data_IF_194728035648
#
_entry.id   IF_194728035648
#
_cell.length_a   1.000
_cell.length_b   1.000
_cell.length_c   1.000
_cell.angle_alpha   90.00
_cell.angle_beta   90.00
_cell.angle_gamma   90.00
#
_symmetry.space_group_name_H-M   'P 1'
#
loop_
_entity.id
_entity.type
_entity.pdbx_description
1 polymer ?
#
# COMPACT_ATOMS: atom_id res chain seq x y z
N UNK A 1 -22.16 -7.01 16.15
CA UNK A 1 -21.46 -6.18 15.42
C UNK A 1 -20.51 -7.06 14.78
N UNK A 2 -20.04 -6.45 12.78
CA UNK A 2 -19.09 -7.55 12.92
C UNK A 2 -17.55 -6.65 13.11
N UNK A 3 -16.50 -7.55 12.97
CA UNK A 3 -15.20 -7.23 13.15
C UNK A 3 -15.29 -5.64 12.45
N UNK A 4 -15.18 -5.71 10.89
CA UNK A 4 -15.26 -4.27 10.64
C UNK A 4 -16.12 -2.84 11.08
N UNK A 5 -17.22 -3.07 11.46
CA UNK A 5 -18.20 -2.01 12.07
C UNK A 5 -17.34 -1.42 13.38
N UNK A 6 -16.92 -2.26 14.40
CA UNK A 6 -15.90 -1.79 15.79
C UNK A 6 -14.67 -0.93 15.39
N UNK A 7 -13.95 -1.56 14.24
CA UNK A 7 -12.79 -0.72 13.72
C UNK A 7 -13.18 0.53 13.18
N UNK A 8 -14.18 0.89 12.74
CA UNK A 8 -14.66 2.07 12.35
C UNK A 8 -14.47 2.82 13.29
N UNK A 9 -15.56 2.55 14.51
CA UNK A 9 -16.34 3.68 15.03
C UNK A 9 -14.89 3.59 16.45
N UNK A 10 -13.91 2.79 16.33
CA UNK A 10 -12.48 2.97 17.28
C UNK A 10 -11.80 3.91 16.34
N UNK A 11 -11.65 3.83 15.32
CA UNK A 11 -11.18 5.25 14.15
C UNK A 11 -11.53 6.46 14.66
N UNK A 12 -13.06 6.44 14.52
CA UNK A 12 -13.83 7.99 14.49
C UNK A 12 -13.53 8.46 16.04
N UNK A 13 -13.79 7.52 17.06
CA UNK A 13 -13.29 7.67 18.35
C UNK A 13 -12.01 8.46 18.55
N UNK A 14 -11.55 7.68 18.18
CA UNK A 14 -9.46 8.21 18.38
C UNK A 14 -9.34 9.37 17.53
N UNK A 15 -10.03 9.75 16.30
CA UNK A 15 -9.48 10.87 15.73
C UNK A 15 -10.57 11.89 16.10
N UNK A 16 -11.24 11.95 16.91
CA UNK A 16 -11.97 13.03 17.46
C UNK A 16 -11.65 13.62 18.91
N UNK A 17 -10.77 12.24 19.44
CA UNK A 17 -9.97 12.49 20.83
C UNK A 17 -8.50 13.11 20.84
N UNK A 18 -7.83 12.87 19.52
CA UNK A 18 -6.40 12.72 19.75
C UNK A 18 -6.15 14.23 19.09
N UNK A 19 -4.79 14.78 18.96
CA UNK A 19 -4.22 15.83 18.95
C UNK A 19 -4.17 15.55 17.26
N UNK A 20 -3.43 17.25 16.87
CA UNK A 20 -3.61 17.42 15.36
C UNK A 20 -2.27 16.42 15.04
N UNK A 21 -1.35 15.79 15.46
CA UNK A 21 -0.19 15.32 14.82
C UNK A 21 -1.09 13.88 14.70
N UNK A 22 -1.63 13.82 15.64
CA UNK A 22 -2.28 12.17 15.66
C UNK A 22 -3.24 11.62 14.36
N UNK A 23 -3.94 13.27 14.10
CA UNK A 23 -4.85 13.49 13.22
C UNK A 23 -4.30 13.15 11.71
N UNK A 24 -3.09 13.41 11.80
CA UNK A 24 -2.55 13.54 10.90
C UNK A 24 -1.65 12.17 10.09
N UNK A 25 -1.64 11.55 11.28
CA UNK A 25 -1.31 10.17 11.37
C UNK A 25 -2.39 8.97 10.71
N UNK A 26 -3.54 9.57 10.94
CA UNK A 26 -4.68 8.81 11.20
C UNK A 26 -5.15 8.98 9.45
N UNK A 27 -4.82 10.05 8.55
CA UNK A 27 -5.14 10.42 7.49
C UNK A 27 -4.57 9.97 6.49
N UNK A 28 -3.19 10.07 6.64
CA UNK A 28 -2.35 8.83 6.22
C UNK A 28 -2.19 7.93 6.10
N UNK A 29 -2.21 7.28 7.53
CA UNK A 29 -2.47 5.53 7.11
C UNK A 29 -3.42 5.34 6.49
N UNK A 30 -4.52 5.88 6.65
CA UNK A 30 -5.82 5.54 5.96
C UNK A 30 -5.92 5.69 4.10
N UNK A 31 -4.65 6.10 3.98
CA UNK A 31 -4.57 6.58 2.81
C UNK A 31 -5.71 7.95 2.26
N UNK A 32 -5.85 8.70 2.87
CA UNK A 32 -6.99 9.94 2.97
C UNK A 32 -8.33 9.30 3.22
N UNK A 33 -8.85 8.39 4.16
CA UNK A 33 -9.75 7.59 4.26
C UNK A 33 -10.36 6.56 3.27
N UNK A 34 -9.62 6.27 2.77
CA UNK A 34 -9.59 4.77 1.36
C UNK A 34 -9.87 3.59 1.95
N UNK A 35 -8.66 3.42 3.09
CA UNK A 35 -8.83 1.97 4.11
C UNK A 35 -10.11 2.45 4.95
N UNK A 36 -10.76 3.48 5.13
CA UNK A 36 -12.01 2.98 5.86
C UNK A 36 -12.68 3.01 5.10
N UNK A 37 -12.87 2.31 3.58
CA UNK A 37 -14.12 2.02 3.15
C UNK A 37 -14.42 0.62 3.79
N UNK A 38 -15.45 -0.01 3.15
CA UNK A 38 -16.52 -1.04 4.09
C UNK A 38 -16.17 -2.64 3.45
N UNK A 39 -15.66 -2.59 2.45
CA UNK A 39 -15.69 -4.09 1.73
C UNK A 39 -14.14 -3.62 1.08
N UNK A 40 -13.39 -4.70 1.20
CA UNK A 40 -11.47 -5.00 0.90
C UNK A 40 -10.79 -3.85 0.71
N UNK A 41 -10.77 -2.69 2.37
CA UNK A 41 -10.07 -1.29 2.39
C UNK A 41 -9.01 -1.20 1.20
N UNK A 42 -8.11 -2.69 1.41
CA UNK A 42 -6.73 -2.76 0.55
C UNK A 42 -7.22 -2.25 -1.27
N UNK A 43 -8.09 -3.20 -1.17
CA UNK A 43 -8.14 -2.86 -3.06
C UNK A 43 -8.47 -1.49 -3.32
N UNK A 44 -9.11 -0.77 -2.53
CA UNK A 44 -8.96 0.64 -2.94
C UNK A 44 -8.03 1.42 -2.67
N UNK A 45 -7.41 1.15 -1.74
CA UNK A 45 -6.05 1.63 -1.49
C UNK A 45 -5.17 1.96 -2.24
N UNK A 46 -5.38 1.00 -2.67
CA UNK A 46 -4.23 0.10 -3.74
C UNK A 46 -4.56 1.04 -5.22
N UNK A 47 -6.13 0.93 -5.49
CA UNK A 47 -6.91 1.48 -6.65
C UNK A 47 -6.59 3.28 -6.54
N UNK A 48 -6.47 3.43 -5.52
CA UNK A 48 -6.35 4.93 -5.46
C UNK A 48 -4.63 5.56 -5.55
N UNK A 49 -3.87 4.32 -5.52
CA UNK A 49 -2.33 4.58 -5.92
C UNK A 49 -2.58 5.57 -7.24
N UNK A 50 -3.33 3.94 -8.05
CA UNK A 50 -3.43 4.86 -9.89
C UNK A 50 -3.19 6.28 -10.13
N UNK A 51 -3.71 6.86 -9.61
CA UNK A 51 -3.37 8.54 -10.34
C UNK A 51 -2.36 9.01 -9.77
N UNK A 52 -1.88 8.56 -8.80
CA UNK A 52 -0.47 9.14 -8.33
C UNK A 52 0.37 8.24 -8.99
N UNK A 53 0.23 7.29 -9.37
CA UNK A 53 1.52 6.54 -10.50
C UNK A 53 1.47 7.53 -12.12
N UNK A 54 -0.24 7.50 -12.60
CA UNK A 54 0.18 8.25 -13.66
C UNK A 54 0.70 9.45 -13.43
N UNK A 55 0.81 10.43 -12.60
CA UNK A 55 1.57 11.64 -12.59
C UNK A 55 2.60 11.80 -12.34
N UNK A 56 2.87 10.54 -11.66
CA UNK A 56 5.15 10.30 -11.39
C UNK A 56 5.53 9.84 -12.50
N UNK A 57 4.54 9.24 -13.41
CA UNK A 57 4.99 8.90 -14.94
C UNK A 57 5.51 9.73 -15.73
N UNK A 58 4.73 11.27 -15.34
CA UNK A 58 4.77 12.31 -16.32
C UNK A 58 5.85 12.79 -15.91
N UNK A 59 6.31 12.74 -14.42
CA UNK A 59 8.07 13.74 -13.97
C UNK A 59 9.27 12.83 -13.89
N UNK A 60 8.93 11.53 -14.41
CA UNK A 60 10.26 11.00 -14.76
C UNK A 60 10.60 10.02 -13.73
N UNK A 61 12.03 9.36 -13.45
CA UNK A 61 12.36 8.14 -12.88
C UNK A 61 12.32 8.97 -11.47
N UNK A 62 13.12 9.90 -11.34
CA UNK A 62 13.59 10.00 -10.17
C UNK A 62 12.40 10.92 -9.46
N UNK A 63 11.33 11.43 -9.78
CA UNK A 63 10.40 11.90 -8.66
C UNK A 63 9.60 10.36 -9.07
N UNK A 64 9.58 9.46 -8.88
CA UNK A 64 9.08 8.09 -8.39
C UNK A 64 9.82 7.55 -7.85
N UNK A 65 11.26 7.42 -8.00
CA UNK A 65 11.91 7.26 -6.80
C UNK A 65 11.63 7.99 -5.61
N UNK A 66 12.32 9.01 -5.37
CA UNK A 66 11.60 10.01 -4.14
C UNK A 66 10.75 9.73 -3.89
N UNK A 67 9.26 9.63 -4.32
CA UNK A 67 8.01 9.35 -3.93
C UNK A 67 7.86 8.55 -3.41
N UNK A 68 8.47 7.20 -3.85
CA UNK A 68 8.62 6.14 -3.18
C UNK A 68 9.36 5.87 -1.54
N UNK A 69 10.65 6.65 -2.02
CA UNK A 69 11.65 6.84 -0.74
C UNK A 69 10.06 7.13 0.28
N UNK A 70 9.55 8.45 0.03
CA UNK A 70 9.42 9.36 1.26
C UNK A 70 7.93 8.39 1.74
N UNK A 71 6.97 7.26 0.65
CA UNK A 71 6.02 6.66 1.04
C UNK A 71 6.54 5.84 1.93
N UNK A 72 7.72 4.86 1.84
CA UNK A 72 7.92 3.84 2.82
C UNK A 72 8.31 4.77 3.97
N UNK A 73 9.07 5.42 4.02
CA UNK A 73 9.03 6.37 5.55
C UNK A 73 8.06 7.03 6.18
N UNK A 74 6.66 7.50 5.50
CA UNK A 74 5.65 7.74 5.56
C UNK A 74 5.08 6.51 6.01
N UNK A 75 5.15 5.51 5.98
CA UNK A 75 4.08 4.27 5.51
C UNK A 75 4.51 3.89 6.82
N UNK A 76 5.71 3.48 7.38
CA UNK A 76 6.91 3.39 8.43
C UNK A 76 5.99 3.72 9.96
N UNK A 77 6.27 5.29 9.75
CA UNK A 77 5.85 5.90 10.60
C UNK A 77 4.33 6.15 11.31
N UNK A 78 3.32 6.80 9.98
CA UNK A 78 2.31 6.35 10.28
C UNK A 78 1.47 5.43 10.74
N UNK A 79 1.75 4.08 10.01
CA UNK A 79 1.62 2.85 10.23
C UNK A 79 1.72 2.40 11.78
N UNK A 80 3.05 2.46 12.19
CA UNK A 80 2.81 2.35 13.97
C UNK A 80 2.70 3.59 14.62
N UNK A 81 2.71 4.94 14.49
CA UNK A 81 2.06 5.79 15.16
C UNK A 81 0.58 5.27 15.03
N UNK A 82 -0.51 4.92 13.98
CA UNK A 82 -1.69 4.30 13.83
C UNK A 82 -2.00 3.31 15.38
N UNK A 83 -1.17 1.97 15.38
CA UNK A 83 -1.24 1.00 16.11
C UNK A 83 -1.12 1.83 17.57
N UNK A 84 -0.31 2.29 17.83
CA UNK A 84 0.00 2.64 19.13
C UNK A 84 -0.97 3.63 19.55
N UNK A 85 -1.83 4.37 18.33
CA UNK A 85 -3.19 5.25 18.91
C UNK A 85 -4.52 4.08 19.25
N UNK A 86 -4.26 3.59 18.41
CA UNK A 86 -5.77 2.22 18.67
C UNK A 86 -5.42 1.18 19.54
N UNK A 87 -4.32 0.94 20.02
CA UNK A 87 -4.09 0.15 20.64
C UNK A 87 -4.18 -1.57 19.92
N UNK A 88 -4.04 -1.28 18.84
CA UNK A 88 -4.59 -2.74 18.04
C UNK A 88 -3.50 -3.12 17.01
N UNK A 89 -3.11 -4.16 16.91
CA UNK A 89 -1.90 -4.50 16.24
C UNK A 89 -2.22 -4.82 14.72
N UNK A 90 -2.22 -4.46 13.43
CA UNK A 90 -2.51 -5.07 12.31
C UNK A 90 -4.07 -4.39 11.92
N UNK A 91 -4.30 -2.86 11.66
CA UNK A 91 -5.50 -2.38 11.58
C UNK A 91 -5.88 -2.33 9.86
N UNK A 92 -6.91 -2.94 9.73
CA UNK A 92 -7.12 -3.43 8.33
C UNK A 92 -7.75 -1.87 7.75
N UNK A 93 -7.89 -0.82 8.17
CA UNK A 93 -7.64 0.31 7.27
C UNK A 93 -6.71 1.19 7.58
N UNK A 94 -5.35 0.17 7.45
CA UNK A 94 -4.42 0.82 7.02
C UNK A 94 -3.97 0.32 5.78
N UNK A 95 -3.31 1.59 5.06
CA UNK A 95 -3.18 1.00 3.24
C UNK A 95 -2.11 1.69 2.86
N UNK A 96 -1.46 2.26 3.83
CA UNK A 96 -0.54 3.41 3.19
C UNK A 96 0.54 2.53 2.85
N UNK A 97 1.13 1.67 3.75
CA UNK A 97 2.07 0.39 3.51
C UNK A 97 1.42 -0.43 1.98
N UNK A 98 0.14 -0.34 1.40
CA UNK A 98 -0.18 -0.90 0.10
C UNK A 98 0.42 0.02 -0.81
N UNK A 99 0.48 1.58 -0.68
CA UNK A 99 0.55 2.55 -1.58
C UNK A 99 2.27 2.21 -1.93
N UNK A 100 3.03 2.32 -0.81
CA UNK A 100 4.41 2.18 -0.67
C UNK A 100 4.54 0.36 -1.74
N UNK A 101 4.13 -0.53 -1.08
CA UNK A 101 4.29 -1.48 -1.83
C UNK A 101 3.73 -1.59 -3.44
N UNK A 102 2.46 -1.16 -4.14
CA UNK A 102 2.25 -0.74 -5.61
C UNK A 102 3.35 0.38 -6.00
N UNK A 103 3.55 1.31 -5.66
CA UNK A 103 4.43 2.48 -6.06
C UNK A 103 5.61 1.71 -6.42
N UNK A 104 6.42 0.45 -5.35
CA UNK A 104 7.23 0.05 -5.93
C UNK A 104 7.34 -1.03 -6.99
N UNK A 105 5.97 -1.74 -7.18
CA UNK A 105 5.67 -2.42 -8.11
C UNK A 105 5.59 -1.89 -9.24
N UNK A 106 5.04 -0.62 -9.45
CA UNK A 106 4.96 0.26 -10.90
C UNK A 106 6.27 1.05 -11.36
N UNK A 107 7.59 0.54 -10.44
CA UNK A 107 8.71 1.94 -10.82
C UNK A 107 9.69 1.87 -11.93
N UNK A 108 9.23 0.71 -12.86
CA UNK A 108 10.37 0.55 -14.28
C UNK A 108 9.28 -0.12 -14.83
N UNK A 109 8.15 -0.24 -14.28
CA UNK A 109 7.45 -1.01 -15.72
C UNK A 109 6.61 0.27 -16.96
N UNK A 110 6.70 -0.02 -18.11
CA UNK A 110 5.83 0.89 -18.49
C UNK A 110 4.17 1.37 -18.15
N UNK A 111 4.27 2.89 -18.67
CA UNK A 111 3.20 3.61 -18.67
C UNK A 111 1.95 2.93 -19.73
N UNK A 112 1.69 1.67 -18.96
CA UNK A 112 0.48 0.88 -20.34
C UNK A 112 -0.71 0.45 -18.65
N UNK A 113 -1.69 0.81 -19.64
CA UNK A 113 -2.85 0.30 -18.95
C UNK A 113 -2.97 -1.24 -18.70
N UNK A 114 -2.55 -2.28 -19.41
CA UNK A 114 -2.18 -3.66 -19.45
C UNK A 114 -1.03 -3.44 -18.02
N UNK A 115 0.07 -2.90 -18.23
CA UNK A 115 0.98 -3.17 -16.81
C UNK A 115 0.34 -2.77 -15.42
N UNK A 116 -0.28 -1.53 -15.84
CA UNK A 116 -1.32 -1.10 -14.16
C UNK A 116 -2.22 -1.96 -14.00
N UNK A 117 -3.05 -2.84 -14.68
CA UNK A 117 -3.90 -3.95 -14.66
C UNK A 117 -3.24 -5.19 -13.96
N UNK A 118 -1.87 -5.65 -14.47
CA UNK A 118 -1.38 -6.68 -14.25
C UNK A 118 -0.61 -6.46 -13.09
N UNK A 119 -0.24 -4.89 -13.22
CA UNK A 119 0.48 -5.32 -11.67
C UNK A 119 -0.37 -4.77 -10.21
N UNK A 120 -1.27 -4.42 -10.37
CA UNK A 120 -2.99 -4.29 -9.59
C UNK A 120 -2.83 -5.63 -9.02
N UNK A 121 -3.08 -6.62 -10.17
CA UNK A 121 -3.54 -7.76 -9.59
C UNK A 121 -2.44 -8.43 -9.15
N UNK A 122 -1.24 -8.95 -9.86
CA UNK A 122 -0.13 -9.68 -8.95
C UNK A 122 0.22 -9.41 -7.51
N UNK A 123 0.28 -7.53 -7.46
CA UNK A 123 0.79 -6.94 -6.12
C UNK A 123 -0.35 -7.24 -5.19
N UNK A 124 -1.86 -7.16 -5.38
CA UNK A 124 -2.88 -7.73 -4.50
C UNK A 124 -2.61 -9.34 -4.23
N UNK A 125 -2.42 -9.62 -5.29
CA UNK A 125 -2.49 -11.53 -4.99
C UNK A 125 -1.10 -11.68 -3.81
N UNK A 126 -0.34 -11.57 -4.66
CA UNK A 126 0.80 -11.34 -3.17
C UNK A 126 0.80 -11.00 -2.01
N UNK A 127 0.54 -9.63 -1.97
CA UNK A 127 -0.19 -9.30 -0.66
C UNK A 127 -0.99 -10.39 -0.13
N UNK A 128 -1.72 -10.73 -0.16
CA UNK A 128 -2.94 -11.11 0.01
C UNK A 128 -2.45 -12.83 0.68
N UNK A 129 -1.56 -13.08 -0.36
CA UNK A 129 -1.48 -14.94 -0.19
C UNK A 129 0.10 -14.88 0.46
N UNK A 130 1.07 -13.70 0.42
CA UNK A 130 1.89 -13.88 1.04
C UNK A 130 3.18 -14.79 0.95
N UNK A 131 3.41 -15.30 -0.55
CA UNK A 131 4.33 -16.45 -0.43
C UNK A 131 5.64 -16.14 0.37
N UNK A 132 6.28 -17.20 0.82
CA UNK A 132 7.64 -17.48 1.37
C UNK A 132 8.38 -16.41 0.48
N UNK A 133 9.45 -15.31 0.76
CA UNK A 133 9.76 -15.57 1.85
C UNK A 133 8.64 -14.16 2.87
N UNK A 134 8.06 -13.72 2.24
CA UNK A 134 7.04 -12.65 3.01
C UNK A 134 6.35 -13.03 4.01
N UNK A 135 6.13 -13.90 4.51
CA UNK A 135 5.32 -14.54 5.74
C UNK A 135 6.30 -14.61 6.89
N UNK A 136 7.91 -14.28 6.43
CA UNK A 136 9.05 -14.26 7.30
C UNK A 136 9.18 -13.09 7.89
N UNK A 137 8.38 -12.05 7.46
CA UNK A 137 8.49 -10.63 7.52
C UNK A 137 7.59 -10.65 8.51
N UNK A 138 6.25 -10.91 8.76
CA UNK A 138 5.15 -11.09 9.91
C UNK A 138 6.54 -11.10 11.36
N UNK A 139 7.69 -11.68 11.49
CA UNK A 139 8.47 -11.49 13.09
C UNK A 139 8.64 -10.11 13.15
N UNK A 140 9.09 -9.12 11.83
CA UNK A 140 9.07 -7.81 12.81
C UNK A 140 7.77 -7.05 13.21
N UNK A 141 7.88 -6.35 14.37
CA UNK A 141 6.74 -5.57 14.90
C UNK A 141 7.09 -4.27 14.83
N UNK A 142 5.34 -3.71 14.55
CA UNK A 142 5.30 -1.96 14.50
C UNK A 142 4.90 -1.66 13.14
N UNK A 143 5.06 -0.97 12.53
CA UNK A 143 5.29 -0.46 11.77
C UNK A 143 6.17 -0.55 10.61
N UNK A 144 7.51 -1.29 10.84
CA UNK A 144 8.37 -1.35 9.86
C UNK A 144 7.87 -3.12 9.31
N UNK A 145 7.50 -3.85 10.00
CA UNK A 145 6.68 -5.00 9.67
C UNK A 145 5.89 -5.03 8.49
N UNK A 146 4.73 -4.27 9.18
CA UNK A 146 3.51 -4.19 8.33
C UNK A 146 4.26 -3.63 6.75
N UNK A 147 5.17 -2.61 6.41
CA UNK A 147 5.56 -2.13 5.18
C UNK A 147 6.35 -3.03 4.34
N UNK A 148 7.61 -3.77 5.07
CA UNK A 148 8.23 -4.74 4.16
C UNK A 148 7.43 -5.73 4.08
N UNK A 149 6.51 -6.07 4.17
CA UNK A 149 5.26 -7.06 3.92
C UNK A 149 5.05 -6.98 2.13
N UNK A 150 4.59 -5.67 2.02
CA UNK A 150 3.75 -5.15 1.24
C UNK A 150 4.78 -4.76 -0.18
N UNK A 151 6.12 -4.46 0.28
CA UNK A 151 7.48 -3.79 -0.63
C UNK A 151 7.82 -5.72 -0.85
N UNK A 152 8.25 -6.19 -0.12
CA UNK A 152 7.97 -8.04 -0.61
C UNK A 152 7.48 -8.23 -2.40
N UNK A 153 5.97 -7.84 -1.64
CA UNK A 153 4.84 -8.24 -2.24
C UNK A 153 5.12 -7.44 -3.55
N UNK A 154 5.51 -6.59 -3.78
CA UNK A 154 5.60 -5.06 -4.84
C UNK A 154 6.64 -5.84 -5.59
N UNK A 155 7.63 -5.98 -4.96
CA UNK A 155 9.01 -6.72 -5.65
C UNK A 155 8.47 -7.86 -6.71
N UNK A 156 7.67 -8.95 -6.23
CA UNK A 156 7.17 -10.18 -6.61
C UNK A 156 6.01 -9.64 -8.13
N UNK A 157 5.54 -9.11 -7.88
CA UNK A 157 4.78 -7.99 -8.69
C UNK A 157 5.57 -8.01 -9.67
N UNK A 158 6.36 -6.53 -9.06
CA UNK A 158 7.28 -6.31 -10.20
C UNK A 158 8.07 -7.16 -11.72
N UNK A 159 8.62 -8.71 -10.43
CA UNK A 159 9.15 -9.53 -11.44
C UNK A 159 8.62 -10.27 -12.41
N UNK A 160 7.08 -10.67 -11.70
CA UNK A 160 5.98 -11.21 -12.43
C UNK A 160 6.08 -10.31 -13.80
N UNK A 161 4.89 -9.43 -13.14
CA UNK A 161 4.70 -8.60 -14.88
C UNK A 161 5.68 -8.27 -15.67
N UNK A 162 6.90 -8.07 -15.26
CA UNK A 162 8.45 -7.56 -16.26
C UNK A 162 8.59 -8.76 -16.57
N UNK A 163 8.66 -10.79 -16.75
CA UNK A 163 8.57 -11.17 -17.28
C UNK A 163 7.27 -11.21 -18.26
N UNK A 164 6.46 -11.16 -17.47
CA UNK A 164 5.21 -11.34 -18.81
C UNK A 164 4.91 -10.51 -19.98
N UNK A 165 5.79 -8.96 -19.92
CA UNK A 165 5.71 -8.32 -20.59
C UNK A 165 7.04 -8.52 -21.46
N UNK A 166 7.91 -9.67 -21.04
CA UNK A 166 9.01 -9.94 -22.25
C UNK A 166 8.68 -10.50 -23.11
N UNK A 167 7.30 -11.27 -23.35
CA UNK A 167 6.47 -12.13 -23.65
C UNK A 167 6.40 -11.85 -25.01
N UNK A 168 6.90 -11.60 -26.68
CA UNK A 168 6.77 -11.05 -27.69
C UNK A 168 4.98 -10.96 -28.03
N UNK A 169 4.38 -10.09 -28.33
CA UNK A 169 2.93 -9.67 -28.60
C UNK A 169 2.18 -8.84 -27.46
N UNK A 170 2.75 -8.75 -26.39
CA UNK A 170 1.79 -8.38 -25.37
C UNK A 170 2.92 -6.91 -24.82
N UNK A 171 3.91 -6.86 -25.45
CA UNK A 171 3.89 -5.39 -25.49
C UNK A 171 3.18 -4.43 -26.28
N UNK A 172 2.05 -4.01 -26.17
CA UNK A 172 1.38 -3.31 -27.33
C UNK A 172 2.29 -1.78 -27.42
N UNK A 173 3.08 -2.18 -28.90
CA UNK A 173 3.76 -1.46 -29.59
C UNK A 173 2.34 -0.57 -30.27
#
# INVERSE_FOLDING_TARGET
MSKSQSGRLLFWKNFRQTNFSGKIVLVLSTWFGTGLLPIAPGTFGTLATVPLILVLDNLGTIYKVLSLMIAIVVAIWASGRHQDLLGQSDPREIVIDEVAGFLLTMLFLPRSWMAIGLGFIFFRLFDILKPYPIRQTERIKGGLGVVIDDLVAGLYAYAVVRIILLIPGLNGS
#
